data_IF_644826750976
#
_entry.id   IF_644826750976
#
_cell.length_a   1.000
_cell.length_b   1.000
_cell.length_c   1.000
_cell.angle_alpha   90.00
_cell.angle_beta   90.00
_cell.angle_gamma   90.00
#
_symmetry.space_group_name_H-M   'P 1'
#
loop_
_entity.id
_entity.type
_entity.pdbx_description
1 polymer ?
#
# COMPACT_ATOMS: atom_id res chain seq x y z
N UNK A 1 36.34 11.60 40.52
CA UNK A 1 36.21 11.54 38.94
C UNK A 1 35.30 11.57 38.47
N UNK A 2 34.76 12.52 38.40
CA UNK A 2 33.29 12.89 37.87
C UNK A 2 33.39 12.45 36.24
N UNK A 3 32.54 11.85 35.43
CA UNK A 3 32.56 11.38 34.17
C UNK A 3 31.50 12.60 33.60
N UNK A 4 32.38 13.65 32.49
CA UNK A 4 31.32 14.19 31.99
C UNK A 4 29.81 13.59 32.05
N UNK A 5 28.77 14.09 31.28
CA UNK A 5 27.40 13.84 30.93
C UNK A 5 27.85 13.57 29.17
N UNK A 6 27.44 12.78 29.02
CA UNK A 6 27.28 11.87 27.37
C UNK A 6 26.51 13.18 26.91
N UNK A 7 26.52 13.92 25.49
CA UNK A 7 26.11 14.35 24.79
C UNK A 7 24.57 13.93 24.29
N UNK A 8 23.45 14.65 24.65
CA UNK A 8 21.98 14.58 24.35
C UNK A 8 21.91 14.19 22.95
N UNK A 9 21.49 13.01 22.20
CA UNK A 9 21.68 13.61 20.43
C UNK A 9 20.19 13.75 20.37
N UNK A 10 19.97 14.88 19.56
CA UNK A 10 18.67 15.31 19.37
C UNK A 10 18.46 15.16 17.68
N UNK A 11 17.78 14.51 17.21
CA UNK A 11 17.70 14.06 15.62
C UNK A 11 16.90 15.20 15.28
N UNK A 12 17.36 15.69 13.97
CA UNK A 12 17.18 16.72 13.33
C UNK A 12 15.82 16.76 12.68
N UNK A 13 15.00 17.81 12.82
CA UNK A 13 13.30 17.86 12.08
C UNK A 13 13.46 17.67 10.89
N UNK A 14 12.18 16.74 10.11
CA UNK A 14 11.85 16.64 8.75
C UNK A 14 12.09 17.53 7.88
N UNK A 15 12.69 17.66 6.81
CA UNK A 15 12.40 19.03 5.88
C UNK A 15 11.32 19.17 5.27
N UNK A 16 11.12 20.27 5.07
CA UNK A 16 9.33 20.63 4.55
C UNK A 16 9.18 20.15 3.28
N UNK A 17 10.60 20.41 2.57
CA UNK A 17 9.88 19.76 1.17
C UNK A 17 9.73 18.21 1.34
N UNK A 18 10.50 17.32 2.26
CA UNK A 18 10.61 16.10 2.23
C UNK A 18 9.02 15.66 3.45
N UNK A 19 8.19 16.43 3.89
CA UNK A 19 6.79 16.65 4.74
C UNK A 19 5.90 16.79 3.26
N UNK A 20 6.15 17.66 2.15
CA UNK A 20 5.33 17.62 1.39
C UNK A 20 5.10 16.87 0.31
N UNK A 21 6.36 15.63 -0.11
CA UNK A 21 6.63 14.35 -0.89
C UNK A 21 5.93 13.60 -0.02
N UNK A 22 6.21 13.55 1.23
CA UNK A 22 5.18 12.46 2.23
C UNK A 22 3.92 12.45 1.95
N UNK A 23 3.31 13.72 2.16
CA UNK A 23 1.78 14.42 1.94
C UNK A 23 1.23 13.99 0.80
N UNK A 24 1.63 13.80 -0.57
CA UNK A 24 1.68 13.71 -1.93
C UNK A 24 1.87 12.76 -2.26
N UNK A 25 2.32 11.18 -1.44
CA UNK A 25 2.60 10.06 -1.35
C UNK A 25 1.12 9.57 -0.71
N UNK A 26 0.80 10.17 0.53
CA UNK A 26 0.13 9.43 1.50
C UNK A 26 -1.45 9.93 0.59
N UNK A 27 -1.15 11.24 -0.15
CA UNK A 27 -2.24 11.89 -0.81
C UNK A 27 -2.77 10.25 -1.75
N UNK A 28 -1.56 10.39 -2.72
CA UNK A 28 -1.60 9.45 -4.14
C UNK A 28 -2.46 7.65 -3.57
N UNK A 29 -1.60 7.50 -2.29
CA UNK A 29 -2.09 5.62 -1.86
C UNK A 29 -3.60 5.89 -1.55
N UNK A 30 -4.02 6.90 -0.76
CA UNK A 30 -5.32 6.83 -0.40
C UNK A 30 -6.13 7.42 -1.73
N UNK A 31 -5.89 7.61 -2.69
CA UNK A 31 -6.39 7.73 -4.06
C UNK A 31 -6.58 6.79 -4.34
N UNK A 32 -5.20 5.88 -4.94
CA UNK A 32 -5.49 4.20 -5.64
C UNK A 32 -6.34 3.89 -4.46
N UNK A 33 -6.21 3.57 -3.16
CA UNK A 33 -7.39 2.96 -2.57
C UNK A 33 -8.42 3.15 -2.76
N UNK A 34 -8.81 4.20 -2.91
CA UNK A 34 -10.37 4.68 -2.82
C UNK A 34 -10.73 3.86 -4.45
N UNK A 35 -9.77 4.06 -5.26
CA UNK A 35 -9.74 3.36 -7.07
C UNK A 35 -10.47 1.76 -7.03
N UNK A 36 -9.49 1.35 -5.75
CA UNK A 36 -9.04 -0.09 -5.42
C UNK A 36 -11.06 -0.45 -4.96
N UNK A 37 -11.58 -0.19 -4.01
CA UNK A 37 -12.49 -0.33 -3.73
C UNK A 37 -13.93 0.47 -4.62
N UNK A 38 -13.66 0.81 -5.17
CA UNK A 38 -14.79 0.84 -6.18
C UNK A 38 -14.83 0.03 -7.32
N UNK A 39 -13.35 -0.61 -8.16
CA UNK A 39 -12.72 -1.51 -8.40
C UNK A 39 -13.15 -3.11 -8.25
N UNK A 40 -13.32 -3.13 -6.69
CA UNK A 40 -13.46 -4.32 -6.33
C UNK A 40 -14.75 -4.31 -5.52
N UNK A 41 -15.87 -3.65 -5.60
CA UNK A 41 -17.55 -3.36 -5.77
C UNK A 41 -17.53 -4.29 -7.33
N UNK A 42 -16.90 -3.83 -8.52
CA UNK A 42 -17.41 -4.15 -10.09
C UNK A 42 -16.89 -5.21 -10.23
N UNK A 43 -15.56 -6.25 -9.20
CA UNK A 43 -14.94 -7.55 -9.60
C UNK A 43 -16.32 -8.55 -8.93
N UNK A 44 -16.85 -8.15 -7.71
CA UNK A 44 -17.68 -9.21 -6.72
C UNK A 44 -18.47 -9.82 -7.87
N UNK A 45 -19.32 -8.77 -8.57
CA UNK A 45 -20.47 -10.35 -9.17
C UNK A 45 -19.67 -11.01 -10.36
N UNK A 46 -18.99 -10.60 -11.42
CA UNK A 46 -18.18 -11.56 -12.28
C UNK A 46 -17.57 -12.50 -11.55
N UNK A 47 -17.02 -12.01 -10.53
CA UNK A 47 -16.29 -13.54 -9.43
C UNK A 47 -17.11 -14.42 -8.93
N UNK A 48 -18.65 -14.12 -8.41
CA UNK A 48 -19.56 -14.68 -8.24
C UNK A 48 -20.38 -15.74 -9.61
N UNK A 49 -20.34 -14.99 -10.19
CA UNK A 49 -20.68 -16.08 -11.77
C UNK A 49 -19.45 -16.74 -12.25
N UNK A 50 -18.07 -16.41 -11.90
CA UNK A 50 -17.32 -17.79 -11.92
C UNK A 50 -17.32 -18.38 -11.21
N UNK A 51 -17.83 -18.93 -10.16
CA UNK A 51 -17.42 -19.83 -8.96
C UNK A 51 -18.07 -21.15 -9.23
N UNK A 52 -17.35 -21.83 -9.13
CA UNK A 52 -17.40 -23.54 -10.03
C UNK A 52 -17.74 -23.54 -11.54
N UNK A 53 -17.36 -22.57 -12.16
CA UNK A 53 -17.70 -22.93 -13.48
C UNK A 53 -15.69 -22.83 -13.93
N UNK A 54 -15.90 -23.81 -15.17
CA UNK A 54 -14.58 -24.32 -15.84
C UNK A 54 -14.19 -23.27 -15.82
N UNK A 55 -12.10 -23.90 -15.70
CA UNK A 55 -11.51 -22.73 -15.89
C UNK A 55 -11.13 -22.52 -17.36
N UNK A 56 -11.28 -21.40 -18.38
CA UNK A 56 -10.97 -21.37 -19.10
C UNK A 56 -12.35 -21.29 -19.92
N UNK A 57 -13.19 -21.08 -19.21
CA UNK A 57 -14.74 -20.54 -19.11
C UNK A 57 -15.10 -18.49 -19.28
N UNK A 58 -15.87 -18.33 -20.78
CA UNK A 58 -15.93 -17.00 -20.64
C UNK A 58 -16.27 -16.20 -19.35
N UNK A 59 -17.06 -17.38 -18.29
CA UNK A 59 -17.27 -16.56 -16.80
C UNK A 59 -15.96 -16.55 -16.19
N UNK A 60 -14.98 -17.64 -16.06
CA UNK A 60 -13.73 -17.49 -15.60
C UNK A 60 -12.55 -16.42 -15.86
N UNK A 61 -12.74 -16.21 -17.26
CA UNK A 61 -12.00 -15.53 -18.05
C UNK A 61 -12.49 -13.77 -17.45
N UNK A 62 -13.67 -13.84 -17.54
CA UNK A 62 -14.33 -12.30 -17.13
C UNK A 62 -13.94 -12.03 -16.01
N UNK A 63 -14.12 -13.04 -14.80
CA UNK A 63 -13.27 -13.07 -13.49
C UNK A 63 -12.08 -12.23 -13.33
N UNK A 64 -11.03 -13.36 -13.66
CA UNK A 64 -9.76 -13.05 -13.76
C UNK A 64 -9.64 -11.66 -14.42
N UNK A 65 -9.73 -10.88 -15.36
CA UNK A 65 -10.12 -9.83 -16.02
C UNK A 65 -10.23 -8.57 -14.86
N UNK A 66 -11.28 -8.99 -14.12
CA UNK A 66 -11.34 -8.19 -13.10
C UNK A 66 -10.52 -8.19 -11.72
N UNK A 67 -10.10 -9.29 -11.71
CA UNK A 67 -8.71 -9.31 -10.64
C UNK A 67 -7.57 -8.62 -11.18
N UNK A 68 -7.50 -8.72 -12.59
CA UNK A 68 -6.33 -8.38 -12.88
C UNK A 68 -6.34 -6.63 -13.10
N UNK A 69 -7.69 -5.96 -12.89
CA UNK A 69 -7.81 -4.78 -12.47
C UNK A 69 -7.36 -4.59 -11.50
N UNK A 70 -7.71 -5.01 -10.10
CA UNK A 70 -7.90 -4.76 -8.86
C UNK A 70 -5.85 -4.80 -8.68
N UNK A 71 -5.35 -5.88 -9.34
CA UNK A 71 -3.90 -5.78 -8.76
C UNK A 71 -3.28 -4.85 -9.63
N UNK A 72 -3.59 -4.34 -10.73
CA UNK A 72 -3.21 -3.30 -11.12
C UNK A 72 -3.09 -1.89 -10.20
N UNK A 73 -4.52 -1.66 -10.08
CA UNK A 73 -4.47 -0.45 -9.05
C UNK A 73 -3.35 -0.36 -7.56
N UNK A 74 -3.53 -2.08 -7.30
CA UNK A 74 -2.67 -1.98 -6.02
C UNK A 74 -1.45 -1.94 -6.24
N UNK A 75 -0.80 -2.07 -7.50
CA UNK A 75 0.55 -1.91 -7.99
C UNK A 75 1.00 -0.28 -7.73
N UNK A 76 0.26 0.67 -8.16
CA UNK A 76 0.16 2.07 -7.68
C UNK A 76 0.32 2.60 -6.31
N UNK A 77 -0.14 1.83 -5.50
CA UNK A 77 -0.31 2.11 -3.93
C UNK A 77 1.09 1.20 -3.11
N UNK A 78 1.15 -0.05 -3.56
CA UNK A 78 2.90 -0.64 -3.61
C UNK A 78 4.03 0.47 -3.87
N UNK A 79 3.70 1.06 -5.04
CA UNK A 79 4.74 1.93 -5.81
C UNK A 79 4.47 3.21 -4.25
N UNK A 80 3.47 4.03 -4.22
CA UNK A 80 3.79 4.91 -3.22
C UNK A 80 4.69 4.64 -2.13
N UNK A 81 4.05 3.14 -1.03
CA UNK A 81 4.57 2.55 -0.46
C UNK A 81 6.17 2.53 -0.05
N UNK A 82 7.02 1.91 -1.50
CA UNK A 82 7.76 1.86 -1.44
C UNK A 82 8.99 3.50 -1.68
N UNK A 83 8.63 4.13 -1.84
CA UNK A 83 8.67 5.74 -2.27
C UNK A 83 9.02 6.24 -0.20
N UNK A 84 7.96 6.14 0.07
CA UNK A 84 7.82 6.49 1.77
C UNK A 84 8.69 5.55 2.14
N UNK A 85 9.14 3.94 2.19
CA UNK A 85 10.14 3.57 2.31
C UNK A 85 11.56 3.66 2.38
N UNK A 86 11.99 4.23 1.15
CA UNK A 86 12.85 5.36 0.60
C UNK A 86 13.03 6.17 2.06
N UNK A 87 12.04 7.18 1.79
CA UNK A 87 12.13 8.27 2.40
C UNK A 87 12.52 8.25 4.11
N UNK A 88 11.77 6.93 4.70
CA UNK A 88 11.83 6.44 6.46
C UNK A 88 13.35 5.75 5.78
N UNK A 89 13.85 5.21 4.98
CA UNK A 89 15.22 4.66 5.21
C UNK A 89 16.85 5.70 5.55
N UNK A 90 16.15 6.51 4.26
CA UNK A 90 17.25 7.86 4.10
C UNK A 90 17.21 8.89 5.81
N UNK A 91 16.31 9.38 5.82
CA UNK A 91 15.99 9.80 7.36
C UNK A 91 16.56 9.03 8.23
N UNK A 92 16.17 7.49 8.89
CA UNK A 92 16.90 6.66 9.87
C UNK A 92 18.42 6.68 9.21
N UNK A 93 19.21 6.53 8.07
CA UNK A 93 21.06 6.62 8.15
C UNK A 93 20.89 7.77 8.53
N UNK A 94 20.25 9.12 8.20
CA UNK A 94 21.29 10.94 8.33
C UNK A 94 20.59 10.90 9.91
N UNK A 95 19.72 10.21 10.64
CA UNK A 95 19.84 10.17 12.25
C UNK A 95 18.92 11.52 12.60
N UNK A 96 17.74 11.46 11.67
CA UNK A 96 16.75 12.64 11.08
C UNK A 96 15.41 11.85 11.80
N UNK A 97 14.45 12.86 12.15
CA UNK A 97 13.55 12.60 13.04
C UNK A 97 12.39 11.41 12.00
N UNK A 98 11.84 10.45 12.26
CA UNK A 98 10.83 9.36 11.92
C UNK A 98 9.63 8.87 11.90
N UNK A 99 9.06 9.65 12.81
CA UNK A 99 7.90 9.36 13.65
C UNK A 99 6.71 9.23 12.72
N UNK A 100 6.52 10.80 11.58
CA UNK A 100 5.94 11.21 10.75
C UNK A 100 5.92 9.97 9.80
N UNK A 101 7.48 9.52 8.89
CA UNK A 101 7.53 8.67 8.15
C UNK A 101 6.75 7.12 8.27
N UNK A 102 6.98 6.98 9.36
CA UNK A 102 6.33 5.58 9.95
C UNK A 102 5.12 5.66 10.43
N UNK A 103 4.58 6.79 10.79
CA UNK A 103 2.74 6.67 10.68
C UNK A 103 2.41 6.72 9.18
N UNK A 104 2.93 7.21 8.53
CA UNK A 104 2.54 7.14 6.87
C UNK A 104 2.70 5.64 6.34
N UNK A 105 3.88 5.08 6.79
CA UNK A 105 4.64 3.99 6.24
C UNK A 105 3.13 2.85 6.88
N UNK A 106 2.86 2.86 8.25
CA UNK A 106 1.97 1.91 8.56
C UNK A 106 0.68 2.32 8.04
N UNK A 107 0.10 3.52 7.52
CA UNK A 107 -0.76 3.59 7.48
C UNK A 107 -0.78 3.68 5.92
N UNK A 108 -0.14 3.30 4.81
CA UNK A 108 -0.15 3.08 3.39
C UNK A 108 0.15 1.39 3.55
N UNK A 109 0.92 0.80 4.29
CA UNK A 109 1.09 -0.52 4.65
C UNK A 109 -0.44 -1.47 4.90
N UNK A 110 -0.82 -0.69 5.55
CA UNK A 110 -2.51 -1.02 5.98
C UNK A 110 -3.54 -1.33 5.12
N UNK A 111 -3.40 -0.11 3.90
CA UNK A 111 -4.34 -0.33 2.85
C UNK A 111 -3.95 -1.33 1.92
N UNK A 112 -2.76 -1.36 1.73
CA UNK A 112 -1.84 -2.85 0.57
C UNK A 112 -2.66 -3.95 1.13
N UNK A 113 -2.31 -4.04 2.31
CA UNK A 113 -2.99 -5.53 3.05
C UNK A 113 -3.89 -5.48 3.06
N UNK A 114 -4.81 -5.17 3.31
CA UNK A 114 -6.46 -4.80 3.11
C UNK A 114 -6.96 -5.32 1.20
N UNK A 115 -5.78 -4.73 0.69
CA UNK A 115 -6.14 -4.79 -1.01
C UNK A 115 -5.44 -6.49 -1.25
N UNK A 116 -4.71 -6.84 -0.68
CA UNK A 116 -3.90 -8.45 -0.44
C UNK A 116 -4.84 -9.05 -0.27
N UNK A 117 -5.46 -9.25 0.33
CA UNK A 117 -6.74 -9.49 0.90
C UNK A 117 -7.55 -9.87 0.12
N UNK A 118 -7.62 -8.74 -0.17
CA UNK A 118 -9.36 -9.29 -0.93
C UNK A 118 -9.26 -9.23 -2.18
N UNK A 119 -7.79 -9.50 -2.76
CA UNK A 119 -7.65 -9.87 -4.22
C UNK A 119 -7.54 -11.74 -3.72
N UNK A 120 -6.75 -11.92 -2.28
CA UNK A 120 -7.01 -13.49 -2.54
C UNK A 120 -8.24 -14.00 -2.26
N UNK A 121 -8.96 -13.47 -1.54
CA UNK A 121 -10.32 -13.52 -1.44
C UNK A 121 -11.66 -14.25 -2.57
N UNK A 122 -11.27 -13.17 -3.63
CA UNK A 122 -11.17 -13.28 -4.48
C UNK A 122 -11.08 -14.25 -5.34
N UNK A 123 -10.17 -14.53 -5.90
CA UNK A 123 -8.93 -15.24 -6.58
C UNK A 123 -9.55 -16.98 -5.68
N UNK A 124 -9.77 -17.06 -4.29
CA UNK A 124 -10.18 -18.08 -4.18
C UNK A 124 -11.71 -18.63 -4.18
N UNK A 125 -12.46 -17.52 -4.72
CA UNK A 125 -13.72 -17.82 -5.39
C UNK A 125 -14.29 -18.65 -6.38
N UNK A 126 -13.07 -17.92 -7.36
CA UNK A 126 -12.82 -18.36 -8.43
C UNK A 126 -12.62 -19.70 -8.83
N UNK A 127 -11.32 -20.08 -8.29
CA UNK A 127 -11.15 -21.45 -8.25
C UNK A 127 -9.97 -21.48 -9.14
N UNK A 128 -8.62 -22.32 -8.62
CA UNK A 128 -7.57 -22.33 -9.65
C UNK A 128 -7.47 -23.74 -10.25
#
# INVERSE_FOLDING_TARGET
MDTPPAPIFTPAPTSPATLAQLDELVGNSRAAHARFQEAAGNARAPVRAAAGSPVGSDSWARAQVQVAALESVRSEALMALAEIDSLYAEAAVSGGEVAQLEQARSDVSAMVADEDRLIAELLGQIGS
#
